data_IF_136534522046
#
_entry.id   IF_136534522046
#
_cell.length_a   1.000
_cell.length_b   1.000
_cell.length_c   1.000
_cell.angle_alpha   90.00
_cell.angle_beta   90.00
_cell.angle_gamma   90.00
#
_symmetry.space_group_name_H-M   'P 1'
#
loop_
_entity.id
_entity.type
_entity.pdbx_description
1 polymer ?
#
# COMPACT_ATOMS: atom_id res chain seq x y z
N UNK A 1 23.68 33.34 34.23
CA UNK A 1 22.97 32.30 35.09
C UNK A 1 21.53 32.13 33.85
N UNK A 2 20.74 33.35 33.70
CA UNK A 2 19.49 33.12 32.71
C UNK A 2 19.73 32.88 31.53
N UNK A 3 21.19 33.15 30.68
CA UNK A 3 21.32 33.17 29.71
C UNK A 3 21.57 31.61 29.29
N UNK A 4 22.36 31.04 30.36
CA UNK A 4 22.44 29.70 30.02
C UNK A 4 21.59 28.39 30.16
N UNK A 5 20.45 28.90 30.57
CA UNK A 5 19.20 28.12 30.95
C UNK A 5 18.71 28.35 29.68
N UNK A 6 18.29 29.65 29.22
CA UNK A 6 17.71 29.87 28.27
C UNK A 6 18.12 29.02 26.66
N UNK A 7 19.36 28.90 26.72
CA UNK A 7 20.12 28.10 25.58
C UNK A 7 19.81 26.31 25.69
N UNK A 8 20.00 26.26 26.72
CA UNK A 8 19.48 24.89 26.77
C UNK A 8 18.30 24.22 26.77
N UNK A 9 17.18 25.14 26.71
CA UNK A 9 16.05 24.90 26.47
C UNK A 9 15.96 25.18 24.47
N UNK A 10 16.40 26.00 24.50
CA UNK A 10 16.88 26.06 22.41
C UNK A 10 17.11 24.96 22.40
N UNK A 11 18.14 24.22 23.15
CA UNK A 11 18.49 22.75 22.58
C UNK A 11 17.94 21.93 22.54
N UNK A 12 16.72 21.85 23.48
CA UNK A 12 15.83 20.53 23.73
C UNK A 12 14.77 20.79 23.06
N UNK A 13 14.37 21.84 22.48
CA UNK A 13 13.56 22.37 21.59
C UNK A 13 13.42 21.46 20.23
N UNK A 14 15.19 21.52 19.34
CA UNK A 14 15.62 21.18 18.38
C UNK A 14 16.17 19.65 18.05
N UNK A 15 15.59 19.13 19.12
CA UNK A 15 15.36 17.67 19.39
C UNK A 15 14.34 16.81 19.48
N UNK A 16 13.26 17.35 19.20
CA UNK A 16 11.73 16.74 19.14
C UNK A 16 11.58 16.68 17.45
N UNK A 17 12.08 17.52 16.44
CA UNK A 17 11.89 17.67 15.25
C UNK A 17 12.36 16.26 14.36
N UNK A 18 12.27 15.17 14.94
CA UNK A 18 13.09 14.33 13.76
C UNK A 18 12.35 13.05 13.88
N UNK A 19 11.07 13.12 14.69
CA UNK A 19 10.36 11.58 14.69
C UNK A 19 9.45 11.78 13.66
N UNK A 20 9.46 12.02 12.66
CA UNK A 20 8.30 11.42 11.60
C UNK A 20 8.67 10.25 10.58
N UNK A 21 8.00 9.17 11.13
CA UNK A 21 8.17 7.99 10.43
C UNK A 21 7.81 7.74 8.97
N UNK A 22 8.05 7.60 7.60
CA UNK A 22 7.63 7.66 6.73
C UNK A 22 6.14 6.68 6.58
N UNK A 23 5.40 6.75 5.76
CA UNK A 23 4.39 6.54 5.48
C UNK A 23 4.00 5.26 5.49
N UNK A 24 3.64 4.03 6.00
CA UNK A 24 3.12 2.56 6.01
C UNK A 24 2.46 2.68 4.65
N UNK A 25 2.01 2.98 4.03
CA UNK A 25 1.01 3.20 2.82
C UNK A 25 1.28 4.22 2.09
N UNK A 26 0.20 3.50 1.02
CA UNK A 26 0.15 4.60 -0.25
C UNK A 26 -1.59 4.43 -1.02
N UNK A 27 -1.66 4.96 -1.42
CA UNK A 27 -3.45 5.65 -1.66
C UNK A 27 -3.25 5.03 -2.94
N UNK A 28 -4.22 4.17 -3.20
CA UNK A 28 -4.90 3.56 -5.06
C UNK A 28 -6.15 3.12 -5.41
N UNK A 29 -6.43 3.75 -6.42
CA UNK A 29 -7.86 4.06 -6.77
C UNK A 29 -7.85 3.58 -7.89
N UNK A 30 -9.19 2.78 -8.69
CA UNK A 30 -9.33 2.14 -9.77
C UNK A 30 -10.79 2.18 -9.48
N UNK A 31 -11.26 2.38 -11.28
CA UNK A 31 -12.62 1.45 -11.74
C UNK A 31 -12.11 0.56 -11.98
N UNK A 32 -13.08 -0.54 -11.52
CA UNK A 32 -13.13 -1.96 -11.85
C UNK A 32 -13.85 -2.39 -13.05
N UNK A 33 -13.12 -2.69 -13.81
CA UNK A 33 -14.27 -3.43 -15.47
C UNK A 33 -14.39 -4.89 -15.29
N UNK A 34 -15.60 -5.26 -15.89
CA UNK A 34 -15.21 -7.07 -16.43
C UNK A 34 -14.51 -6.44 -17.77
N UNK A 35 -14.42 -8.07 -18.32
CA UNK A 35 -13.69 -8.53 -19.71
C UNK A 35 -14.34 -7.93 -21.08
N UNK A 36 -15.76 -7.74 -20.40
CA UNK A 36 -16.37 -6.86 -21.81
C UNK A 36 -15.89 -4.91 -21.73
N UNK A 37 -15.62 -4.45 -20.59
CA UNK A 37 -15.37 -3.62 -20.61
C UNK A 37 -16.40 -2.54 -19.65
N UNK A 38 -17.14 -3.51 -19.23
CA UNK A 38 -18.99 -2.74 -17.82
C UNK A 38 -17.90 -2.54 -16.92
N UNK A 39 -18.34 -1.19 -16.14
CA UNK A 39 -17.76 -1.18 -15.15
C UNK A 39 -18.82 -2.11 -13.72
N UNK A 40 -18.11 -2.50 -12.89
CA UNK A 40 -18.63 -3.52 -12.18
C UNK A 40 -19.40 -2.52 -11.28
N UNK A 41 -20.66 -2.22 -10.57
CA UNK A 41 -20.85 -1.51 -9.91
C UNK A 41 -21.66 -2.43 -8.68
N UNK A 42 -20.97 -1.71 -7.79
CA UNK A 42 -21.50 -2.45 -6.41
C UNK A 42 -21.25 -3.91 -5.92
N UNK A 43 -20.26 -4.14 -6.48
CA UNK A 43 -19.77 -5.53 -6.30
C UNK A 43 -18.55 -6.24 -5.44
N UNK A 44 -18.34 -7.17 -4.83
CA UNK A 44 -17.22 -7.55 -4.36
C UNK A 44 -16.30 -7.99 -5.13
N UNK A 45 -14.98 -7.81 -5.24
CA UNK A 45 -14.06 -7.76 -5.48
C UNK A 45 -12.97 -8.12 -5.28
N UNK A 46 -12.09 -9.11 -5.55
CA UNK A 46 -10.49 -9.40 -5.20
C UNK A 46 -9.84 -9.03 -5.74
N UNK A 47 -8.55 -8.26 -4.96
CA UNK A 47 -7.50 -7.22 -5.57
C UNK A 47 -5.94 -8.12 -5.02
N UNK A 48 -5.13 -8.08 -5.97
CA UNK A 48 -3.65 -8.59 -5.84
C UNK A 48 -2.73 -7.71 -5.84
N UNK A 49 -1.76 -6.85 -5.30
CA UNK A 49 -0.89 -6.22 -5.30
C UNK A 49 0.46 -6.87 -4.58
N UNK A 50 1.24 -6.61 -6.12
CA UNK A 50 2.50 -7.41 -5.74
C UNK A 50 3.53 -6.09 -6.40
N UNK A 51 4.98 -5.34 -4.97
CA UNK A 51 5.65 -4.72 -5.55
C UNK A 51 7.20 -5.74 -6.05
N UNK A 52 7.12 -5.33 -6.84
CA UNK A 52 8.65 -6.05 -8.23
C UNK A 52 9.79 -4.64 -8.31
N UNK A 53 10.87 -5.43 -7.82
CA UNK A 53 11.94 -4.58 -7.87
C UNK A 53 13.04 -5.25 -9.14
N UNK A 54 13.76 -3.26 -9.69
CA UNK A 54 14.38 -3.69 -10.26
C UNK A 54 13.64 -3.56 -12.14
N UNK A 55 12.89 -4.01 -12.32
CA UNK A 55 11.98 -4.17 -13.58
C UNK A 55 10.66 -4.03 -13.59
N UNK A 56 9.42 -4.08 -14.10
CA UNK A 56 8.34 -4.94 -14.57
C UNK A 56 8.51 -6.61 -13.89
N UNK A 57 9.70 -7.20 -14.40
CA UNK A 57 9.75 -8.59 -14.31
C UNK A 57 10.40 -8.79 -13.42
N UNK A 58 10.71 -7.97 -12.31
CA UNK A 58 11.83 -7.95 -11.53
C UNK A 58 11.63 -9.08 -10.25
N UNK A 59 12.42 -9.09 -9.32
CA UNK A 59 11.90 -9.79 -8.01
C UNK A 59 10.94 -9.47 -7.26
N UNK A 60 9.56 -10.05 -6.65
CA UNK A 60 8.38 -9.80 -6.19
C UNK A 60 9.06 -9.72 -4.70
N UNK A 61 9.45 -8.18 -4.12
CA UNK A 61 9.49 -7.64 -2.55
C UNK A 61 8.84 -7.76 -1.97
N UNK A 62 7.52 -7.63 -1.68
CA UNK A 62 6.19 -7.60 -1.39
C UNK A 62 4.76 -7.99 -2.29
N UNK A 63 3.81 -8.63 -1.47
CA UNK A 63 2.72 -8.98 -1.46
C UNK A 63 1.64 -9.23 -1.51
N UNK A 64 0.35 -8.27 -1.28
CA UNK A 64 -0.83 -8.53 -0.37
C UNK A 64 -2.38 -8.65 -1.18
N UNK A 65 -3.29 -8.98 -0.65
CA UNK A 65 -4.57 -9.27 -1.10
C UNK A 65 -5.63 -7.97 -0.22
N UNK A 66 -6.45 -7.89 -1.26
CA UNK A 66 -7.51 -7.11 -0.80
C UNK A 66 -9.45 -7.75 -1.55
N UNK A 67 -10.24 -7.51 -0.31
CA UNK A 67 -11.53 -7.89 -0.68
C UNK A 67 -12.20 -6.56 -0.35
N UNK A 68 -12.84 -6.08 -1.93
CA UNK A 68 -13.34 -4.61 -1.87
C UNK A 68 -14.37 -4.83 -2.41
N UNK A 69 -15.91 -4.20 -1.72
CA UNK A 69 -17.06 -3.57 -2.76
C UNK A 69 -16.63 -2.33 -3.36
N UNK A 70 -17.22 -2.34 -4.50
CA UNK A 70 -17.29 -1.05 -5.33
C UNK A 70 -18.02 -0.42 -5.04
N UNK A 71 -18.50 0.95 -5.54
CA UNK A 71 -19.69 1.83 -5.66
C UNK A 71 -20.43 1.78 -6.45
N UNK A 72 -21.70 2.83 -6.67
CA UNK A 72 -22.12 2.50 -7.78
C UNK A 72 -21.21 2.97 -9.21
N UNK A 73 -20.00 3.91 -9.25
CA UNK A 73 -20.06 4.23 -10.29
C UNK A 73 -18.38 3.32 -10.77
N UNK A 74 -18.08 1.78 -9.67
CA UNK A 74 -17.06 0.87 -10.11
C UNK A 74 -16.13 1.32 -9.18
N UNK A 75 -15.47 2.08 -8.78
CA UNK A 75 -14.57 2.73 -7.75
C UNK A 75 -14.38 1.87 -6.90
N UNK A 76 -12.88 1.76 -6.54
CA UNK A 76 -12.46 1.41 -5.01
C UNK A 76 -11.48 2.44 -4.89
N UNK A 77 -11.42 3.02 -3.81
CA UNK A 77 -10.31 3.07 -2.45
C UNK A 77 -9.43 2.01 -1.90
N UNK A 78 -8.13 1.90 -1.99
CA UNK A 78 -7.49 1.10 -1.25
C UNK A 78 -5.82 1.49 -1.15
N UNK A 79 -5.49 0.85 0.13
CA UNK A 79 -4.27 2.16 1.08
C UNK A 79 -3.17 0.61 0.79
N UNK A 80 -2.61 0.92 0.14
CA UNK A 80 -1.19 -0.19 -0.25
C UNK A 80 -0.43 -0.35 0.86
N UNK A 81 -0.48 -1.33 1.43
CA UNK A 81 0.23 -2.21 2.54
C UNK A 81 -0.48 -2.20 3.78
N UNK A 82 -1.68 -1.81 3.90
CA UNK A 82 -2.60 -1.99 4.74
C UNK A 82 -3.70 -3.38 4.43
N UNK A 83 -2.98 -4.06 3.13
CA UNK A 83 -4.21 -5.31 3.25
C UNK A 83 -3.55 -6.51 3.96
N UNK A 84 -3.67 -7.67 3.19
CA UNK A 84 -3.86 -9.25 3.89
C UNK A 84 -2.57 -9.25 3.41
N UNK A 85 -0.90 -9.25 4.10
CA UNK A 85 0.05 -9.87 3.42
C UNK A 85 0.25 -11.18 2.96
N UNK A 86 0.55 -11.88 1.65
CA UNK A 86 1.34 -12.85 1.14
C UNK A 86 2.60 -12.75 1.70
N UNK A 87 3.31 -12.34 1.39
CA UNK A 87 4.50 -12.20 1.56
C UNK A 87 4.96 -10.76 1.35
N UNK A 88 6.80 -10.78 1.98
CA UNK A 88 7.33 -9.33 2.74
C UNK A 88 6.83 -8.70 3.89
N UNK A 89 7.38 -7.75 3.72
CA UNK A 89 7.09 -6.41 4.90
C UNK A 89 7.25 -4.95 3.89
N UNK A 90 6.05 -4.62 4.31
CA UNK A 90 6.08 -3.24 3.62
C UNK A 90 6.96 -1.94 4.32
N UNK A 91 6.45 -1.90 5.18
CA UNK A 91 7.33 -0.80 6.17
C UNK A 91 8.85 -1.22 6.13
N UNK A 92 9.49 -2.39 5.83
CA UNK A 92 10.84 -2.50 5.43
C UNK A 92 11.51 -2.55 4.36
N UNK A 93 10.74 -1.92 3.04
CA UNK A 93 10.99 -1.59 1.83
C UNK A 93 12.10 -0.65 1.64
N UNK A 94 13.06 -0.99 1.23
CA UNK A 94 13.95 0.23 0.94
C UNK A 94 14.03 0.65 -0.60
N UNK A 95 12.99 1.98 -0.27
CA UNK A 95 12.16 2.78 -1.24
C UNK A 95 13.75 3.44 -2.08
N UNK A 96 14.98 3.78 -1.36
CA UNK A 96 15.92 3.93 -2.12
C UNK A 96 16.48 2.91 -3.13
N UNK A 97 16.58 1.82 -3.18
CA UNK A 97 16.99 0.35 -3.88
C UNK A 97 16.06 0.13 -5.14
N UNK A 98 15.71 1.49 -5.48
CA UNK A 98 14.82 1.33 -6.96
C UNK A 98 15.49 1.26 -8.09
N UNK A 99 14.58 1.00 -9.61
CA UNK A 99 13.12 1.41 -9.75
C UNK A 99 12.02 0.53 -8.79
N UNK A 100 11.35 0.38 -8.36
CA UNK A 100 10.29 -0.50 -8.02
C UNK A 100 8.85 0.03 -8.74
N UNK A 101 8.16 -1.32 -8.91
CA UNK A 101 7.11 -1.19 -9.99
C UNK A 101 5.88 -2.17 -9.29
N UNK A 102 4.53 -1.53 -9.42
CA UNK A 102 3.54 -2.34 -8.53
C UNK A 102 3.15 -2.86 -10.22
N UNK A 103 2.54 -4.48 -9.56
CA UNK A 103 1.78 -5.09 -10.21
C UNK A 103 0.34 -5.46 -9.63
N UNK A 104 -0.79 -5.19 -11.10
CA UNK A 104 -2.12 -5.08 -9.94
C UNK A 104 -2.80 -6.38 -10.85
N UNK A 105 -3.15 -7.22 -9.60
CA UNK A 105 -4.30 -8.19 -10.75
C UNK A 105 -5.87 -7.94 -9.38
N UNK A 106 -6.72 -8.53 -10.95
CA UNK A 106 -8.17 -8.35 -10.27
C UNK A 106 -8.24 -9.88 -10.91
N UNK A 107 -9.23 -10.88 -10.00
CA UNK A 107 -9.45 -12.03 -10.45
C UNK A 107 -10.73 -12.86 -9.77
N UNK A 108 -11.77 -13.26 -10.32
CA UNK A 108 -12.53 -14.51 -9.50
C UNK A 108 -11.59 -15.45 -9.12
N UNK A 109 -10.39 -15.33 -9.32
CA UNK A 109 -9.65 -16.25 -9.46
C UNK A 109 -9.46 -16.18 -7.53
N UNK A 110 -8.73 -15.23 -7.39
CA UNK A 110 -8.29 -14.18 -6.28
C UNK A 110 -8.89 -14.31 -5.46
N UNK A 111 -10.44 -13.91 -5.42
CA UNK A 111 -11.63 -14.12 -4.44
C UNK A 111 -11.79 -15.65 -4.20
N UNK A 112 -11.63 -16.80 -5.09
CA UNK A 112 -11.67 -18.35 -4.49
C UNK A 112 -10.59 -18.56 -4.04
N UNK A 113 -9.14 -18.35 -4.16
CA UNK A 113 -8.11 -18.24 -3.00
C UNK A 113 -8.62 -17.84 -1.99
N UNK A 114 -8.65 -16.72 -1.53
CA UNK A 114 -9.22 -16.37 -0.47
C UNK A 114 -10.13 -17.11 -0.09
N UNK A 115 -11.17 -17.17 -0.11
CA UNK A 115 -12.29 -18.44 -0.18
C UNK A 115 -12.28 -19.98 0.76
N UNK A 116 -10.83 -19.72 -0.54
CA UNK A 116 -10.24 -21.59 0.16
C UNK A 116 -9.46 -21.64 1.48
N UNK A 117 -8.87 -20.14 1.87
CA UNK A 117 -7.55 -20.23 2.84
C UNK A 117 -8.45 -19.78 4.13
N UNK A 118 -10.14 -19.91 3.76
CA UNK A 118 -10.10 -19.58 4.97
C UNK A 118 -10.98 -21.00 5.65
#
# INVERSE_FOLDING_TARGET
MKKQILSLFLILFFATAFSQSPPEAFKYQSIVRNSAGNMLQNQTVGFQFTILQGSATGTAVYQETFIETTNSYGLVNLDIGLGTVISGNFSTIDWSQGPYFIQTGQAERIIRLCLLMN
#
